data_IF_048438939821
#
_entry.id   IF_048438939821
#
_cell.length_a   1.000
_cell.length_b   1.000
_cell.length_c   1.000
_cell.angle_alpha   90.00
_cell.angle_beta   90.00
_cell.angle_gamma   90.00
#
_symmetry.space_group_name_H-M   'P 1'
#
loop_
_entity.id
_entity.type
_entity.pdbx_description
1 polymer ?
#
# COMPACT_ATOMS: atom_id res chain seq x y z
N UNK A 1 -32.77 -7.04 -5.67
CA UNK A 1 -31.95 -6.20 -6.08
C UNK A 1 -31.07 -6.95 -6.25
N UNK A 2 -30.71 -7.04 -7.81
CA UNK A 2 -29.95 -7.85 -8.32
C UNK A 2 -28.54 -7.23 -9.20
N UNK A 3 -27.58 -7.24 -8.38
CA UNK A 3 -26.61 -6.69 -8.60
C UNK A 3 -25.41 -7.76 -9.14
N UNK A 4 -26.09 -8.39 -10.29
CA UNK A 4 -25.06 -8.80 -11.26
C UNK A 4 -24.40 -7.98 -11.97
N UNK A 5 -23.20 -7.33 -11.05
CA UNK A 5 -22.38 -7.23 -11.53
C UNK A 5 -21.18 -7.86 -12.28
N UNK A 6 -21.29 -8.12 -13.34
CA UNK A 6 -20.21 -9.44 -13.73
C UNK A 6 -18.92 -8.85 -13.38
N UNK A 7 -18.07 -9.25 -12.97
CA UNK A 7 -16.73 -8.71 -12.79
C UNK A 7 -16.61 -7.98 -14.01
N UNK A 8 -15.62 -6.81 -13.74
CA UNK A 8 -14.94 -6.52 -15.02
C UNK A 8 -13.89 -7.08 -15.05
N UNK A 9 -13.67 -8.46 -15.99
CA UNK A 9 -12.69 -8.96 -16.63
C UNK A 9 -11.77 -8.98 -16.90
N UNK A 10 -10.38 -8.02 -16.34
CA UNK A 10 -9.08 -7.60 -17.17
C UNK A 10 -9.11 -8.53 -18.12
N UNK A 11 -9.05 -7.43 -19.49
CA UNK A 11 -8.66 -8.54 -20.60
C UNK A 11 -6.90 -9.06 -20.34
N UNK A 12 -6.80 -9.41 -21.57
CA UNK A 12 -5.09 -10.11 -21.42
C UNK A 12 -4.23 -9.07 -21.27
N UNK A 13 -4.68 -7.82 -22.21
CA UNK A 13 -3.66 -6.77 -22.10
C UNK A 13 -3.43 -6.25 -21.10
N UNK A 14 -4.52 -5.63 -19.99
CA UNK A 14 -4.75 -5.59 -19.01
C UNK A 14 -4.09 -5.90 -17.90
N UNK A 15 -4.08 -7.42 -17.48
CA UNK A 15 -3.01 -8.17 -17.52
C UNK A 15 -1.34 -8.05 -17.53
N UNK A 16 -1.44 -7.94 -19.20
CA UNK A 16 0.01 -7.41 -19.69
C UNK A 16 0.78 -6.40 -19.17
N UNK A 17 -0.36 -5.44 -18.65
CA UNK A 17 -0.16 -4.05 -18.46
C UNK A 17 0.56 -4.22 -17.47
N UNK A 18 -0.38 -4.46 -16.24
CA UNK A 18 0.08 -4.97 -14.86
C UNK A 18 1.00 -5.29 -14.51
N UNK A 19 1.30 -6.78 -15.37
CA UNK A 19 2.68 -7.54 -15.09
C UNK A 19 3.54 -6.49 -15.86
N UNK A 20 3.57 -6.06 -16.69
CA UNK A 20 4.93 -5.05 -16.89
C UNK A 20 5.16 -4.03 -16.16
N UNK A 21 4.21 -3.28 -15.60
CA UNK A 21 4.11 -2.31 -14.88
C UNK A 21 5.09 -2.65 -13.33
N UNK A 22 4.58 -3.77 -12.86
CA UNK A 22 4.99 -4.75 -11.97
C UNK A 22 6.47 -5.34 -11.64
N UNK A 23 6.58 -5.66 -13.13
CA UNK A 23 7.97 -5.94 -13.25
C UNK A 23 9.11 -5.04 -13.23
N UNK A 24 8.22 -3.77 -14.39
CA UNK A 24 9.69 -2.88 -14.30
C UNK A 24 9.94 -2.25 -12.53
N UNK A 25 8.94 -2.32 -11.69
CA UNK A 25 9.30 -1.59 -10.33
C UNK A 25 10.22 -2.26 -9.45
N UNK A 26 9.31 -3.77 -9.77
CA UNK A 26 10.84 -5.12 -9.51
C UNK A 26 12.00 -5.24 -9.69
N UNK A 27 12.43 -4.75 -11.17
CA UNK A 27 13.53 -4.75 -11.79
C UNK A 27 14.05 -3.57 -11.11
N UNK A 28 13.26 -2.52 -11.13
CA UNK A 28 14.06 -1.20 -10.67
C UNK A 28 14.20 -1.20 -8.89
N UNK A 29 13.78 -2.07 -8.20
CA UNK A 29 14.09 -1.68 -6.99
C UNK A 29 15.00 -2.94 -6.91
N UNK A 30 15.76 -4.25 -7.50
CA UNK A 30 16.64 -4.94 -7.80
C UNK A 30 17.84 -4.67 -8.15
N UNK A 31 17.83 -3.88 -8.89
CA UNK A 31 18.88 -2.63 -9.78
C UNK A 31 19.22 -1.82 -8.54
N UNK A 32 18.48 -0.64 -7.82
CA UNK A 32 18.79 0.06 -6.77
C UNK A 32 19.39 -0.74 -5.83
N UNK A 33 18.88 -1.77 -5.24
CA UNK A 33 19.02 -2.44 -4.54
C UNK A 33 20.33 -3.52 -3.99
N UNK A 34 20.66 -3.76 -5.40
CA UNK A 34 21.76 -4.67 -5.64
C UNK A 34 23.24 -3.80 -6.19
N UNK A 35 22.91 -2.63 -6.26
CA UNK A 35 23.75 -1.72 -7.10
C UNK A 35 24.25 -0.62 -6.02
N UNK A 36 24.01 -0.76 -4.35
CA UNK A 36 23.62 0.35 -3.18
C UNK A 36 23.40 1.88 -4.02
N UNK A 37 22.93 2.03 -5.13
CA UNK A 37 22.80 3.41 -5.50
C UNK A 37 21.98 4.45 -4.67
N UNK A 38 21.25 3.90 -3.94
CA UNK A 38 20.59 4.44 -3.15
C UNK A 38 20.65 3.66 -1.32
N UNK A 39 21.78 3.31 -1.61
CA UNK A 39 22.38 2.99 0.28
C UNK A 39 22.61 4.02 1.47
N UNK A 40 22.25 3.76 2.54
CA UNK A 40 22.29 4.90 2.93
C UNK A 40 23.94 4.64 3.77
N UNK A 41 24.56 5.71 3.63
CA UNK A 41 25.70 5.83 4.70
C UNK A 41 25.76 6.42 6.30
N UNK A 42 24.11 5.92 6.51
CA UNK A 42 23.67 6.06 8.29
C UNK A 42 24.39 8.06 8.59
N UNK A 43 24.40 8.53 7.39
CA UNK A 43 24.68 9.97 7.79
C UNK A 43 23.33 10.69 6.96
N UNK A 44 22.98 10.40 6.31
CA UNK A 44 21.91 10.70 4.87
C UNK A 44 21.04 11.20 5.77
N UNK A 45 20.44 12.91 5.58
CA UNK A 45 19.02 13.43 5.93
C UNK A 45 18.10 12.85 5.30
N UNK A 46 18.17 12.66 3.88
CA UNK A 46 17.36 12.24 3.47
C UNK A 46 17.05 10.48 3.07
N UNK A 47 16.48 9.82 4.27
CA UNK A 47 16.85 8.56 4.30
C UNK A 47 15.99 7.31 2.65
N UNK A 48 16.81 7.07 1.64
CA UNK A 48 16.68 6.30 0.42
C UNK A 48 14.98 5.64 0.82
N UNK A 49 15.17 4.90 2.01
CA UNK A 49 13.84 3.82 1.84
C UNK A 49 12.70 4.89 2.12
N UNK A 50 12.67 6.24 2.38
CA UNK A 50 11.22 7.57 1.62
C UNK A 50 11.46 7.51 0.65
N UNK A 51 12.27 7.96 -0.35
CA UNK A 51 11.93 8.06 -1.18
C UNK A 51 11.75 7.01 -1.90
N UNK A 52 12.04 5.64 -2.10
CA UNK A 52 11.61 4.50 -2.82
C UNK A 52 10.00 3.81 -2.54
N UNK A 53 9.64 4.12 -1.66
CA UNK A 53 8.29 3.86 -1.00
C UNK A 53 7.80 5.26 -1.65
N UNK A 54 7.68 6.65 -1.81
CA UNK A 54 7.19 8.00 -1.75
C UNK A 54 6.84 7.98 -3.52
N UNK A 55 8.00 7.79 -4.35
CA UNK A 55 7.88 8.02 -5.71
C UNK A 55 7.14 7.49 -6.54
N UNK A 56 7.01 5.95 -6.33
CA UNK A 56 6.05 5.16 -7.44
C UNK A 56 4.66 5.63 -6.72
N UNK A 57 3.93 5.99 -5.42
CA UNK A 57 2.63 6.43 -5.08
C UNK A 57 2.61 8.03 -5.67
N UNK A 58 3.55 8.58 -5.67
CA UNK A 58 3.14 9.74 -6.24
C UNK A 58 3.10 9.47 -8.06
N UNK A 59 4.29 8.82 -8.81
CA UNK A 59 3.87 8.36 -10.27
C UNK A 59 2.57 8.20 -10.27
N UNK A 60 2.31 6.88 -8.90
CA UNK A 60 0.77 6.66 -9.48
C UNK A 60 -0.68 7.58 -9.36
N UNK A 61 -0.09 8.59 -8.31
CA UNK A 61 -1.49 9.73 -7.89
C UNK A 61 -1.50 10.59 -9.10
N UNK A 62 -0.53 10.72 -9.79
CA UNK A 62 -0.21 12.14 -10.98
C UNK A 62 -0.77 10.84 -12.12
N UNK A 63 -0.50 9.70 -12.96
CA UNK A 63 -1.03 9.13 -13.44
C UNK A 63 -2.48 8.98 -13.22
N UNK A 64 -3.21 8.99 -12.21
CA UNK A 64 -4.29 8.79 -11.81
C UNK A 64 -5.23 9.98 -11.86
N UNK A 65 -4.61 10.84 -11.82
CA UNK A 65 -4.97 12.32 -12.02
C UNK A 65 -5.50 12.86 -13.69
N UNK A 66 -3.94 12.42 -14.26
CA UNK A 66 -3.99 12.88 -15.59
C UNK A 66 -4.15 12.06 -16.81
N UNK A 67 -4.45 10.77 -16.88
CA UNK A 67 -4.85 9.78 -17.71
C UNK A 67 -6.17 9.50 -17.47
N UNK A 68 -7.49 9.47 -18.28
CA UNK A 68 -8.25 9.04 -18.07
C UNK A 68 -8.42 7.52 -18.33
N UNK A 69 -7.58 6.97 -19.30
CA UNK A 69 -7.55 5.28 -19.62
C UNK A 69 -6.84 4.77 -18.27
N UNK A 70 -5.93 5.46 -17.83
CA UNK A 70 -5.33 4.65 -16.55
C UNK A 70 -6.22 5.12 -15.16
N UNK A 71 -7.18 5.81 -14.99
CA UNK A 71 -7.97 6.28 -14.12
C UNK A 71 -8.83 4.61 -14.25
N UNK A 72 -9.62 4.77 -15.34
CA UNK A 72 -10.81 3.53 -15.84
C UNK A 72 -10.16 1.94 -15.75
N UNK A 73 -9.18 2.04 -16.01
CA UNK A 73 -8.05 0.60 -15.41
C UNK A 73 -8.07 0.27 -13.99
N UNK A 74 -7.66 1.36 -12.89
CA UNK A 74 -7.14 1.36 -11.51
C UNK A 74 -8.81 1.19 -11.21
N UNK A 75 -10.09 1.80 -11.73
CA UNK A 75 -11.21 1.80 -11.45
C UNK A 75 -11.90 0.34 -11.69
N UNK A 76 -11.44 -0.54 -12.66
CA UNK A 76 -12.03 -1.97 -13.06
C UNK A 76 -11.47 -2.73 -11.83
N UNK A 77 -10.80 -2.57 -11.01
CA UNK A 77 -10.26 -3.71 -10.13
C UNK A 77 -11.20 -3.88 -9.24
N UNK A 78 -10.97 -5.14 -8.73
CA UNK A 78 -12.24 -6.15 -8.15
C UNK A 78 -12.16 -5.04 -6.39
N UNK A 79 -12.57 -4.84 -6.18
CA UNK A 79 -12.64 -4.44 -4.45
C UNK A 79 -12.79 -5.56 -3.44
N UNK A 80 -12.92 -6.72 -3.58
CA UNK A 80 -13.17 -7.89 -2.74
C UNK A 80 -11.18 -8.50 -3.06
N UNK A 81 -11.08 -8.37 -4.14
CA UNK A 81 -9.62 -8.43 -4.44
C UNK A 81 -8.62 -7.95 -3.79
N UNK A 82 -8.82 -6.20 -3.94
CA UNK A 82 -7.96 -5.05 -3.42
C UNK A 82 -8.28 -5.56 -1.69
N UNK A 83 -8.89 -5.44 -0.94
CA UNK A 83 -9.24 -5.97 0.21
C UNK A 83 -8.43 -7.18 0.48
N UNK A 84 -8.89 -8.41 -0.45
CA UNK A 84 -7.93 -9.70 -0.01
C UNK A 84 -6.50 -9.68 -0.31
N UNK A 85 -6.25 -9.19 -1.15
CA UNK A 85 -4.49 -8.89 -0.61
C UNK A 85 -3.79 -8.40 0.62
N UNK A 86 -4.61 -7.41 1.04
CA UNK A 86 -4.30 -6.75 2.02
C UNK A 86 -4.14 -8.29 3.43
N UNK A 87 -4.46 -9.43 3.14
CA UNK A 87 -4.10 -10.27 4.26
C UNK A 87 -2.66 -10.79 4.18
N UNK A 88 -1.80 -10.74 2.93
CA UNK A 88 -0.55 -10.93 2.72
C UNK A 88 0.10 -9.88 3.63
N UNK A 89 -0.43 -8.96 4.41
CA UNK A 89 0.37 -7.93 5.25
C UNK A 89 1.01 -8.90 6.57
N UNK A 90 0.44 -9.66 7.19
CA UNK A 90 1.04 -10.72 7.95
C UNK A 90 2.04 -10.67 7.95
N UNK A 91 3.31 -10.95 6.63
CA UNK A 91 4.31 -11.05 6.27
C UNK A 91 5.28 -9.88 7.10
N UNK A 92 4.52 -8.90 7.44
CA UNK A 92 5.56 -7.58 8.44
C UNK A 92 6.00 -8.77 9.58
N UNK A 93 5.57 -9.56 10.38
CA UNK A 93 6.34 -10.58 11.14
C UNK A 93 7.92 -10.95 10.98
N UNK A 94 7.97 -10.61 9.95
CA UNK A 94 9.52 -10.69 9.04
C UNK A 94 10.27 -9.58 10.10
N UNK A 95 9.68 -8.34 10.40
CA UNK A 95 10.69 -7.54 10.62
C UNK A 95 10.65 -7.62 12.41
N UNK A 96 9.69 -7.95 12.51
CA UNK A 96 9.82 -8.27 14.30
C UNK A 96 11.13 -9.87 14.76
N UNK A 97 11.03 -10.28 13.33
CA UNK A 97 12.24 -11.54 13.21
C UNK A 97 13.78 -10.92 12.80
N UNK A 98 13.60 -9.81 12.02
CA UNK A 98 14.81 -8.78 11.42
C UNK A 98 15.34 -8.18 13.30
N UNK A 99 13.86 -7.66 13.89
CA UNK A 99 14.63 -7.38 15.17
C UNK A 99 15.30 -8.29 16.13
N UNK A 100 14.73 -9.18 16.24
CA UNK A 100 14.96 -10.41 17.03
C UNK A 100 16.74 -11.01 16.45
N UNK A 101 16.83 -10.64 15.06
CA UNK A 101 18.67 -11.13 15.19
C UNK A 101 19.34 -9.83 14.65
N UNK A 102 18.89 -8.83 15.62
CA UNK A 102 19.69 -7.61 15.84
C UNK A 102 20.17 -6.70 14.19
N UNK A 103 19.45 -7.11 13.40
CA UNK A 103 19.31 -6.67 12.13
C UNK A 103 18.43 -5.07 11.66
N UNK A 104 17.57 -4.68 12.35
CA UNK A 104 16.21 -3.64 12.49
C UNK A 104 16.39 -3.18 13.75
N UNK A 105 16.49 -1.97 14.23
CA UNK A 105 15.54 -1.04 15.24
C UNK A 105 14.40 -1.70 15.47
N UNK A 106 14.58 -1.70 17.12
CA UNK A 106 12.97 -1.84 17.51
C UNK A 106 11.96 -0.52 17.27
N UNK A 107 12.57 0.44 17.45
CA UNK A 107 11.88 1.74 16.80
C UNK A 107 11.06 2.07 15.31
N UNK A 108 11.93 0.92 14.42
CA UNK A 108 11.38 0.80 13.33
C UNK A 108 10.37 -0.85 13.24
N UNK A 109 11.15 -2.00 13.47
CA UNK A 109 10.12 -3.12 13.29
C UNK A 109 9.04 -3.53 14.25
N UNK A 110 8.76 -2.58 15.40
CA UNK A 110 7.85 -2.85 16.07
C UNK A 110 6.44 -2.38 15.39
N UNK A 111 6.43 -1.05 15.39
CA UNK A 111 5.07 -0.42 14.68
C UNK A 111 4.90 -1.20 13.54
N UNK A 112 6.17 -0.99 12.32
CA UNK A 112 5.94 -1.51 11.18
C UNK A 112 5.52 -3.02 11.32
N UNK A 113 6.11 -4.09 12.04
CA UNK A 113 5.33 -5.55 11.74
C UNK A 113 3.96 -5.59 12.75
N UNK A 114 3.92 -4.87 14.18
CA UNK A 114 2.60 -4.94 14.31
C UNK A 114 1.55 -4.29 13.46
N UNK A 115 1.71 -3.39 13.19
CA UNK A 115 0.52 -2.48 12.16
C UNK A 115 0.28 -3.28 10.67
N UNK A 116 1.53 -3.79 10.14
CA UNK A 116 0.85 -4.67 9.06
C UNK A 116 0.09 -5.95 9.58
N UNK A 117 0.93 -6.70 10.36
CA UNK A 117 -0.09 -7.85 10.95
C UNK A 117 -1.35 -7.53 10.97
N UNK A 118 -1.92 -6.53 11.96
CA UNK A 118 -2.82 -6.07 12.81
C UNK A 118 -4.25 -5.57 11.53
N UNK A 119 -3.56 -5.06 10.18
CA UNK A 119 -3.73 -4.69 8.79
C UNK A 119 -4.25 -5.70 8.68
N UNK A 120 -3.46 -6.81 8.68
CA UNK A 120 -3.90 -8.05 7.83
C UNK A 120 -4.59 -8.86 8.54
N UNK A 121 -4.91 -9.29 9.55
CA UNK A 121 -5.32 -10.07 10.44
C UNK A 121 -7.26 -8.68 10.27
N UNK A 122 -7.26 -7.68 10.19
CA UNK A 122 -8.27 -6.95 10.34
C UNK A 122 -9.00 -7.09 8.75
N UNK A 123 -8.50 -7.43 7.99
CA UNK A 123 -9.34 -7.75 6.48
C UNK A 123 -9.80 -8.95 6.39
N UNK A 124 -9.96 -9.58 7.08
CA UNK A 124 -10.61 -11.07 7.50
C UNK A 124 -11.99 -10.37 7.98
N UNK A 125 -11.84 -9.79 9.03
CA UNK A 125 -13.31 -9.28 9.56
C UNK A 125 -13.77 -8.18 8.33
N UNK A 126 -13.37 -7.57 7.69
CA UNK A 126 -13.99 -6.48 6.63
C UNK A 126 -14.35 -7.13 5.58
N UNK A 127 -13.78 -8.50 4.97
CA UNK A 127 -14.11 -9.35 4.14
C UNK A 127 -15.40 -9.84 4.68
N UNK A 128 -15.71 -10.43 5.76
CA UNK A 128 -16.92 -10.93 6.23
C UNK A 128 -17.84 -9.96 6.06
N UNK A 129 -17.04 -8.95 6.67
CA UNK A 129 -18.77 -7.71 6.37
C UNK A 129 -19.37 -7.55 5.01
N UNK A 130 -18.10 -7.68 4.24
CA UNK A 130 -18.50 -7.04 2.92
C UNK A 130 -19.66 -8.29 1.93
N UNK A 131 -19.66 -9.42 2.51
CA UNK A 131 -20.27 -10.47 2.08
C UNK A 131 -21.43 -10.68 2.85
N UNK A 132 -21.37 -9.71 4.32
CA UNK A 132 -22.68 -9.99 4.71
C UNK A 132 -23.79 -8.66 4.24
N UNK A 133 -23.23 -8.00 4.30
CA UNK A 133 -23.82 -6.55 4.25
C UNK A 133 -23.27 -5.75 2.80
N UNK A 134 -23.80 -6.02 1.55
CA UNK A 134 -23.34 -5.43 0.38
C UNK A 134 -22.98 -3.82 0.36
N UNK A 135 -23.65 -2.94 1.24
CA UNK A 135 -23.75 -1.70 1.33
C UNK A 135 -22.28 -1.06 2.36
N UNK A 136 -21.79 -2.28 2.76
CA UNK A 136 -20.77 -1.61 3.59
C UNK A 136 -19.57 -0.89 2.90
N UNK A 137 -19.52 -1.54 1.81
CA UNK A 137 -18.17 -1.44 1.04
C UNK A 137 -18.59 0.38 0.65
N UNK A 138 -19.67 1.19 0.65
CA UNK A 138 -19.90 2.32 0.52
C UNK A 138 -19.79 3.20 1.97
N UNK A 139 -19.74 2.52 2.82
CA UNK A 139 -19.93 2.99 4.16
C UNK A 139 -18.78 3.46 4.80
N UNK A 140 -18.43 4.31 5.89
CA UNK A 140 -17.26 5.04 6.52
C UNK A 140 -16.43 3.79 7.27
N UNK A 141 -17.09 2.28 7.96
CA UNK A 141 -16.31 1.50 8.06
C UNK A 141 -14.97 0.87 6.90
N UNK A 142 -15.48 0.68 6.08
CA UNK A 142 -14.39 0.61 4.69
C UNK A 142 -13.73 1.61 4.88
N UNK A 143 -13.70 2.73 4.71
CA UNK A 143 -12.92 3.78 4.23
C UNK A 143 -11.96 3.65 5.73
N UNK A 144 -12.31 3.88 6.85
CA UNK A 144 -11.45 3.57 8.08
C UNK A 144 -10.65 2.58 7.94
N UNK A 145 -10.69 1.60 7.56
CA UNK A 145 -10.45 0.20 7.40
C UNK A 145 -8.86 0.50 6.69
N UNK A 146 -9.14 1.08 5.06
CA UNK A 146 -7.93 1.74 4.43
C UNK A 146 -7.60 2.52 4.77
N UNK A 147 -7.93 3.63 5.28
CA UNK A 147 -6.95 4.77 5.63
C UNK A 147 -6.31 4.33 7.12
N UNK A 148 -6.46 3.38 7.85
CA UNK A 148 -5.50 2.94 8.85
C UNK A 148 -4.48 2.25 8.33
N UNK A 149 -4.70 1.12 7.33
CA UNK A 149 -3.47 1.22 6.55
C UNK A 149 -2.66 1.79 5.78
N UNK A 150 -2.70 3.15 5.51
CA UNK A 150 -2.32 4.10 4.76
C UNK A 150 -1.61 4.75 6.07
N UNK A 151 -2.01 4.77 7.35
CA UNK A 151 -1.33 5.56 8.44
C UNK A 151 -0.42 4.42 9.21
N UNK A 152 -0.70 3.08 8.93
CA UNK A 152 0.17 2.22 9.63
C UNK A 152 1.95 2.57 8.37
N UNK A 153 1.36 2.21 6.95
CA UNK A 153 2.67 3.19 6.07
C UNK A 153 3.01 3.82 6.60
N UNK A 154 2.32 5.28 6.41
CA UNK A 154 2.68 6.42 7.08
C UNK A 154 3.77 6.49 8.66
N UNK A 155 3.67 5.27 9.65
CA UNK A 155 4.47 5.37 10.53
C UNK A 155 5.74 4.80 10.56
N UNK A 156 5.37 3.25 9.63
CA UNK A 156 6.36 2.86 9.19
C UNK A 156 7.55 3.73 8.26
N UNK A 157 6.84 4.39 7.66
CA UNK A 157 8.27 5.27 6.60
C UNK A 157 8.95 6.45 7.78
N UNK A 158 7.67 6.61 8.04
CA UNK A 158 8.61 7.55 9.64
C UNK A 158 9.31 7.63 10.35
N UNK A 159 9.14 5.85 10.80
CA UNK A 159 9.83 5.60 11.89
C UNK A 159 11.44 4.72 11.20
N UNK A 160 10.94 4.16 10.14
CA UNK A 160 12.21 3.95 9.49
C UNK A 160 13.33 5.22 8.65
N UNK A 161 12.51 6.13 8.76
CA UNK A 161 13.41 7.69 8.11
C UNK A 161 14.07 7.70 9.81
N UNK A 162 13.26 7.87 10.15
CA UNK A 162 13.83 8.23 11.94
C UNK A 162 14.90 7.99 12.31
N UNK A 163 14.82 6.44 12.03
CA UNK A 163 16.06 4.92 12.31
C UNK A 163 16.88 4.93 11.29
N UNK A 164 17.36 5.65 10.23
CA UNK A 164 18.28 5.43 9.17
C UNK A 164 19.40 6.14 9.61
N UNK A 165 19.78 6.99 10.73
CA UNK A 165 21.16 7.40 11.38
C UNK A 165 21.22 8.48 10.85
N UNK A 166 20.36 9.43 10.10
CA UNK A 166 20.84 10.52 9.67
C UNK A 166 20.71 11.82 11.19
N UNK A 167 19.63 11.26 12.07
CA UNK A 167 19.67 12.02 13.56
C UNK A 167 20.53 10.97 14.45
N UNK A 168 21.53 11.09 14.91
CA UNK A 168 22.25 10.71 15.97
C UNK A 168 21.72 10.69 17.47
N UNK A 169 21.11 11.80 17.39
CA UNK A 169 20.36 11.46 18.88
C UNK A 169 18.93 10.66 19.00
N UNK A 170 18.70 9.98 17.61
CA UNK A 170 17.35 8.93 17.63
C UNK A 170 17.89 7.67 17.61
N UNK A 171 19.25 7.50 17.35
CA UNK A 171 20.07 6.48 16.69
C UNK A 171 20.38 5.81 17.87
N UNK A 172 20.51 4.77 18.56
CA UNK A 172 21.49 4.58 19.53
C UNK A 172 22.40 3.73 18.67
N UNK A 173 23.72 3.39 19.69
CA UNK A 173 24.44 2.22 19.28
C UNK A 173 24.40 0.88 18.14
N UNK A 174 23.10 0.88 17.92
CA UNK A 174 22.45 0.01 17.73
C UNK A 174 22.18 -0.30 16.21
N UNK A 175 21.35 -1.05 15.47
CA UNK A 175 21.26 -1.12 13.99
C UNK A 175 20.46 -0.36 13.66
N UNK A 176 20.36 0.46 12.48
CA UNK A 176 19.67 1.34 11.94
C UNK A 176 19.00 0.62 10.79
N UNK A 177 18.05 1.36 10.31
CA UNK A 177 17.51 0.70 8.74
C UNK A 177 17.95 0.69 7.49
N UNK A 178 19.22 1.57 7.57
CA UNK A 178 20.06 1.13 6.41
C UNK A 178 19.79 -0.40 5.80
N UNK A 179 19.74 -1.43 6.52
CA UNK A 179 19.96 -2.78 5.79
C UNK A 179 18.30 -3.08 4.82
N UNK A 180 17.40 -2.06 5.19
CA UNK A 180 16.43 -2.12 3.94
C UNK A 180 16.70 -1.34 2.84
N UNK A 181 17.63 -0.69 2.45
CA UNK A 181 18.53 -0.33 1.25
C UNK A 181 19.24 -0.67 0.29
N UNK A 182 19.29 -1.99 0.75
CA UNK A 182 20.05 -3.12 0.43
C UNK A 182 19.47 -4.03 -0.36
N UNK A 183 19.97 -5.10 -1.22
CA UNK A 183 19.20 -6.67 -1.49
C UNK A 183 19.72 -7.44 -0.39
N UNK A 184 18.61 -8.00 0.00
CA UNK A 184 17.37 -8.97 -0.50
C UNK A 184 16.21 -7.82 0.50
N UNK A 185 16.65 -7.05 1.25
CA UNK A 185 15.78 -6.26 1.80
C UNK A 185 14.83 -4.86 1.78
N UNK A 186 15.97 -4.92 0.84
CA UNK A 186 14.66 -3.05 -0.19
C UNK A 186 13.95 -3.95 -1.23
N UNK A 187 13.20 -4.78 -1.87
CA UNK A 187 12.00 -5.61 -2.12
C UNK A 187 10.85 -4.49 -0.98
N UNK A 188 11.05 -4.77 0.19
CA UNK A 188 10.24 -4.08 1.19
C UNK A 188 9.82 -3.13 0.94
N UNK A 189 10.59 -1.59 0.97
CA UNK A 189 10.35 -0.38 0.31
C UNK A 189 10.26 0.09 -0.63
N UNK A 190 11.09 -1.00 -1.37
CA UNK A 190 11.25 -0.45 -3.16
C UNK A 190 10.21 -0.51 -3.88
N UNK A 191 9.54 -1.94 -3.28
CA UNK A 191 8.53 -2.57 -4.41
C UNK A 191 7.09 -3.16 -3.45
N UNK A 192 6.94 -3.94 -1.91
CA UNK A 192 6.03 -4.02 -1.42
C UNK A 192 5.17 -3.01 -0.75
N UNK A 193 5.36 -2.15 -0.02
CA UNK A 193 5.00 -1.02 0.26
C UNK A 193 4.58 -0.16 -0.80
N UNK A 194 4.79 0.33 -1.50
CA UNK A 194 3.98 1.49 -2.76
C UNK A 194 3.13 0.16 -3.19
N UNK A 195 3.24 -0.72 -3.52
CA UNK A 195 2.36 -1.67 -4.37
C UNK A 195 1.39 -1.44 -3.27
N UNK A 196 1.29 -1.94 -1.59
CA UNK A 196 0.30 -1.63 -0.96
C UNK A 196 -0.55 -0.29 -0.56
N UNK A 197 0.23 0.38 -0.73
CA UNK A 197 -0.14 1.77 -0.40
C UNK A 197 -1.27 2.13 -1.80
N UNK A 198 -0.84 2.01 -2.93
CA UNK A 198 -1.26 1.85 -4.35
C UNK A 198 -3.02 1.46 -4.25
N UNK A 199 -2.89 0.13 -3.57
CA UNK A 199 -3.75 -1.00 -3.79
C UNK A 199 -4.90 -0.44 -2.41
N UNK A 200 -4.42 0.19 -1.16
CA UNK A 200 -4.89 0.92 0.08
C UNK A 200 -5.77 2.23 -1.00
N UNK A 201 -4.78 3.12 -1.39
CA UNK A 201 -5.67 4.17 -2.20
C UNK A 201 -6.59 3.90 -3.66
N UNK A 202 -6.33 2.95 -4.12
CA UNK A 202 -7.27 2.51 -5.33
C UNK A 202 -8.88 2.04 -4.29
N UNK A 203 -8.44 1.14 -3.06
CA UNK A 203 -9.79 0.51 -2.52
C UNK A 203 -10.69 2.04 -2.53
N UNK A 204 -9.70 2.54 -1.75
CA UNK A 204 -10.49 4.33 -1.40
C UNK A 204 -11.24 5.08 -2.36
N UNK A 205 -10.31 4.94 -3.93
CA UNK A 205 -10.91 5.46 -4.77
C UNK A 205 -12.39 4.84 -5.19
N UNK A 206 -12.25 3.60 -5.17
CA UNK A 206 -13.48 2.64 -5.97
C UNK A 206 -14.30 2.68 -5.00
N UNK A 207 -14.17 2.57 -3.52
CA UNK A 207 -15.50 2.93 -2.74
C UNK A 207 -16.22 4.45 -2.90
N UNK A 208 -15.00 5.69 -3.43
CA UNK A 208 -15.90 6.77 -3.17
C UNK A 208 -16.84 6.86 -4.45
N UNK A 209 -15.84 6.09 -5.95
CA UNK A 209 -17.02 5.94 -7.29
C UNK A 209 -18.04 5.74 -6.77
N UNK A 210 -18.23 4.27 -6.10
CA UNK A 210 -19.40 3.66 -6.38
C UNK A 210 -20.38 4.44 -5.07
N UNK A 211 -19.73 5.14 -4.01
CA UNK A 211 -20.54 6.10 -3.30
C UNK A 211 -21.34 7.04 -4.21
N UNK A 212 -20.69 7.88 -4.23
CA UNK A 212 -21.09 9.00 -6.09
C UNK A 212 -22.23 8.47 -6.29
N UNK A 213 -21.98 7.13 -7.14
CA UNK A 213 -23.35 6.41 -8.16
C UNK A 213 -24.53 6.30 -7.86
N UNK A 214 -24.35 5.63 -6.15
CA UNK A 214 -25.32 5.47 -4.88
C UNK A 214 -25.80 6.65 -4.88
N UNK A 215 -25.30 8.22 -4.78
CA UNK A 215 -26.20 9.42 -4.30
C UNK A 215 -26.89 10.18 -5.40
N UNK A 216 -26.07 9.73 -6.94
CA UNK A 216 -26.88 9.76 -8.32
C UNK A 216 -28.18 9.17 -8.27
N UNK A 217 -27.88 8.54 -8.35
CA UNK A 217 -29.02 7.37 -9.00
C UNK A 217 -30.45 7.47 -7.95
N UNK A 218 -30.40 7.75 -6.53
CA UNK A 218 -30.98 8.87 -5.38
C UNK A 218 -31.88 9.91 -5.57
N UNK A 219 -31.11 11.07 -6.04
CA UNK A 219 -31.27 12.16 -6.63
C UNK A 219 -32.17 12.20 -7.77
N UNK A 220 -31.70 11.60 -8.93
CA UNK A 220 -32.21 10.90 -9.97
C UNK A 220 -34.12 10.54 -10.05
N UNK A 221 -34.12 9.48 -8.84
CA UNK A 221 -35.63 8.82 -8.74
C UNK A 221 -35.90 9.75 -7.85
N UNK A 222 -35.73 11.01 -7.32
CA UNK A 222 -36.16 11.62 -6.36
C UNK A 222 -37.22 13.17 -7.30
N UNK A 223 -36.65 13.45 -8.51
CA UNK A 223 -37.46 14.72 -9.33
C UNK A 223 -38.33 13.99 -9.93
N UNK A 224 -39.08 14.68 -9.48
CA UNK A 224 -40.70 14.35 -10.46
C UNK A 224 -40.15 15.21 -11.90
N UNK A 225 -40.93 13.96 -12.78
CA UNK A 225 -41.11 14.26 -13.93
C UNK A 225 -41.80 16.18 -14.91
#
# INVERSE_FOLDING_TARGET
MNIQNRPVVWSATHKLWLAMVLAAQLTAAYVIGSGHWLANDAHSLLPPIGITAVVPVVIFVLAYNVLPAFRSFVLALDIRLLTAVQLWRVVGLAFLLLYALEILPASFAWPAGIGDVAVGISAIYVLSRMNNDPAYVTGNGYAAFHAMGLLDFAVAIGTAGLAAGGFPGLTSNGPTTAAMDVWPLNIFPSFIVPVFIILQLTALLKARQMRRAIAGKAQSASQPA
#
